data_IF_657855776601
#
_entry.id   IF_657855776601
#
_cell.length_a   1.000
_cell.length_b   1.000
_cell.length_c   1.000
_cell.angle_alpha   90.00
_cell.angle_beta   90.00
_cell.angle_gamma   90.00
#
_symmetry.space_group_name_H-M   'P 1'
#
loop_
_entity.id
_entity.type
_entity.pdbx_description
1 polymer ?
#
# COMPACT_ATOMS: atom_id res chain seq x y z
N UNK A 1 -10.21 56.27 29.78
CA UNK A 1 -10.47 55.19 28.38
C UNK A 1 -10.94 55.63 27.82
N UNK A 2 -11.31 57.35 27.20
CA UNK A 2 -12.30 57.94 25.98
C UNK A 2 -11.59 57.14 24.87
N UNK A 3 -12.31 56.64 23.71
CA UNK A 3 -12.15 55.89 22.92
C UNK A 3 -12.17 54.44 22.54
N UNK A 4 -11.87 53.89 23.53
CA UNK A 4 -11.10 52.90 23.74
C UNK A 4 -12.87 51.82 23.68
N UNK A 5 -12.68 50.94 22.89
CA UNK A 5 -13.83 49.79 22.62
C UNK A 5 -13.40 48.28 22.87
N UNK A 6 -12.46 48.19 23.06
CA UNK A 6 -12.32 46.49 23.58
C UNK A 6 -11.04 46.62 24.91
N UNK A 7 -11.51 45.80 25.75
CA UNK A 7 -11.08 45.55 26.84
C UNK A 7 -9.85 44.64 26.89
N UNK A 8 -9.05 44.08 27.47
CA UNK A 8 -8.25 42.45 27.27
C UNK A 8 -7.81 42.61 29.19
N UNK A 9 -8.01 41.76 29.96
CA UNK A 9 -7.72 41.68 31.02
C UNK A 9 -6.96 40.13 31.36
N UNK A 10 -6.22 40.15 31.80
CA UNK A 10 -5.62 38.99 32.54
C UNK A 10 -5.53 38.95 33.92
N UNK A 11 -6.09 38.23 34.84
CA UNK A 11 -6.61 37.59 36.01
C UNK A 11 -6.27 36.23 36.60
N UNK A 12 -5.75 36.72 37.80
CA UNK A 12 -5.59 35.13 38.43
C UNK A 12 -6.84 34.74 38.72
N UNK A 13 -6.70 33.08 38.95
CA UNK A 13 -8.00 32.18 39.40
C UNK A 13 -8.42 32.84 40.97
N UNK A 14 -7.52 33.19 41.84
CA UNK A 14 -7.53 33.06 43.49
C UNK A 14 -7.95 34.75 43.09
N UNK A 15 -8.15 35.91 42.60
CA UNK A 15 -8.87 37.19 42.17
C UNK A 15 -9.59 37.39 41.40
N UNK A 16 -9.74 36.11 40.90
CA UNK A 16 -11.04 36.30 39.53
C UNK A 16 -12.05 36.81 40.39
N UNK A 17 -13.30 36.41 41.41
CA UNK A 17 -14.48 36.71 41.96
C UNK A 17 -14.43 38.46 42.03
N UNK A 18 -13.52 39.05 42.63
CA UNK A 18 -13.77 40.40 42.77
C UNK A 18 -12.88 41.31 41.86
N UNK A 19 -11.94 41.14 41.04
CA UNK A 19 -11.27 41.86 39.92
C UNK A 19 -12.67 41.46 38.75
N UNK A 20 -13.29 40.51 38.19
CA UNK A 20 -13.86 40.41 37.11
C UNK A 20 -15.62 41.41 37.51
N UNK A 21 -16.01 40.95 38.87
CA UNK A 21 -16.76 42.07 39.58
C UNK A 21 -16.97 43.57 39.60
N UNK A 22 -15.61 43.89 39.48
CA UNK A 22 -15.45 44.99 39.70
C UNK A 22 -15.34 45.75 37.90
N UNK A 23 -15.02 44.73 37.33
CA UNK A 23 -14.92 44.82 35.69
C UNK A 23 -15.95 45.12 34.91
N UNK A 24 -16.80 44.22 35.52
CA UNK A 24 -18.18 44.20 35.13
C UNK A 24 -18.97 45.66 34.97
N UNK A 25 -19.36 45.77 36.48
CA UNK A 25 -19.66 47.02 37.10
C UNK A 25 -18.76 48.15 36.04
N UNK A 26 -17.80 48.54 35.55
CA UNK A 26 -16.85 49.14 34.91
C UNK A 26 -17.42 49.46 33.73
N UNK A 27 -17.80 47.97 32.81
CA UNK A 27 -17.90 47.82 31.52
C UNK A 27 -19.51 48.04 31.31
N UNK A 28 -20.51 47.84 32.28
CA UNK A 28 -21.61 48.18 31.93
C UNK A 28 -21.75 50.15 32.18
N UNK A 29 -21.08 50.73 32.47
CA UNK A 29 -20.53 52.50 32.93
C UNK A 29 -19.89 52.67 31.59
N UNK A 30 -19.72 52.11 30.83
CA UNK A 30 -18.99 52.51 29.16
C UNK A 30 -19.34 52.49 28.37
N UNK A 31 -20.48 53.49 27.97
CA UNK A 31 -21.81 53.05 26.83
C UNK A 31 -20.48 53.33 25.47
N UNK A 32 -19.46 53.20 25.10
CA UNK A 32 -18.00 53.14 24.33
C UNK A 32 -17.85 51.83 24.15
N UNK A 33 -17.90 50.70 25.00
CA UNK A 33 -16.90 49.41 25.43
C UNK A 33 -18.24 48.70 24.49
N UNK A 34 -17.49 47.80 23.52
CA UNK A 34 -17.97 46.78 22.58
C UNK A 34 -17.67 45.47 23.18
N UNK A 35 -16.31 45.10 23.66
CA UNK A 35 -15.75 43.99 23.62
C UNK A 35 -15.05 43.82 25.15
N UNK A 36 -15.36 43.03 25.79
CA UNK A 36 -13.79 42.64 27.34
C UNK A 36 -14.21 41.01 26.93
N UNK A 37 -12.12 40.87 27.19
CA UNK A 37 -11.72 39.76 27.27
C UNK A 37 -11.38 39.47 28.41
N UNK A 38 -11.53 38.02 29.32
CA UNK A 38 -10.88 38.30 30.45
C UNK A 38 -10.19 36.78 30.35
N UNK A 39 -8.65 36.59 30.59
CA UNK A 39 -7.96 35.32 30.19
C UNK A 39 -7.84 35.35 32.07
N UNK A 40 -8.23 34.29 32.69
CA UNK A 40 -8.52 34.07 33.69
C UNK A 40 -7.17 32.76 34.53
N UNK A 41 -6.40 32.88 34.65
CA UNK A 41 -5.20 31.99 34.80
C UNK A 41 -5.11 31.23 36.23
N UNK A 42 -4.64 29.74 35.89
CA UNK A 42 -4.40 29.37 37.48
C UNK A 42 -5.80 28.56 37.67
N UNK A 43 -6.97 28.49 36.75
CA UNK A 43 -8.05 27.76 37.16
C UNK A 43 -7.57 26.44 37.58
N UNK A 44 -7.92 25.63 38.04
CA UNK A 44 -7.65 23.98 38.79
C UNK A 44 -8.25 23.69 38.31
N UNK A 45 -10.44 24.01 38.70
CA UNK A 45 -11.08 23.42 38.06
C UNK A 45 -11.65 24.51 36.69
N UNK A 46 -12.39 23.62 35.93
CA UNK A 46 -12.64 24.38 34.49
C UNK A 46 -14.07 24.26 34.99
N UNK A 47 -14.69 23.63 35.66
CA UNK A 47 -15.99 23.51 35.87
C UNK A 47 -16.97 25.02 36.25
N UNK A 48 -15.85 26.05 36.76
CA UNK A 48 -16.10 27.50 37.62
C UNK A 48 -15.38 28.15 37.59
N UNK A 49 -15.57 29.39 37.05
CA UNK A 49 -14.38 30.68 37.63
C UNK A 49 -15.43 31.81 38.82
N UNK A 50 -15.16 31.90 39.60
CA UNK A 50 -16.12 32.75 40.35
C UNK A 50 -15.60 34.10 39.38
N UNK A 51 -17.23 34.79 39.74
CA UNK A 51 -17.17 36.15 39.06
C UNK A 51 -17.20 36.18 37.41
N UNK A 52 -17.20 35.05 36.62
CA UNK A 52 -17.23 35.01 35.61
C UNK A 52 -18.74 35.37 34.83
N UNK A 53 -19.70 34.72 35.81
CA UNK A 53 -21.00 35.07 35.38
C UNK A 53 -21.40 36.43 35.40
N UNK A 54 -20.87 37.57 36.35
CA UNK A 54 -20.85 39.09 36.09
C UNK A 54 -20.61 39.47 34.72
N UNK A 55 -19.83 38.83 34.60
CA UNK A 55 -18.51 39.61 33.55
C UNK A 55 -19.56 39.19 32.14
N UNK A 56 -19.85 38.03 32.10
CA UNK A 56 -20.17 37.41 30.90
C UNK A 56 -21.99 37.90 31.37
N UNK A 57 -22.84 38.06 31.81
CA UNK A 57 -23.99 39.26 32.14
C UNK A 57 -23.62 40.51 31.08
N UNK A 58 -22.53 41.33 31.66
CA UNK A 58 -22.05 42.45 31.32
C UNK A 58 -21.46 42.54 29.88
N UNK A 59 -21.89 41.18 28.97
CA UNK A 59 -21.57 41.33 27.85
C UNK A 59 -19.92 40.97 27.08
N UNK A 60 -18.99 40.63 28.56
CA UNK A 60 -18.09 40.25 28.59
C UNK A 60 -17.25 38.52 27.86
N UNK A 61 -16.32 38.10 27.95
CA UNK A 61 -16.18 36.53 27.28
C UNK A 61 -15.15 36.55 28.72
N UNK A 62 -15.28 35.16 29.20
CA UNK A 62 -14.21 34.84 30.06
C UNK A 62 -13.49 33.51 29.47
N UNK A 63 -12.58 33.63 29.50
CA UNK A 63 -11.18 32.14 28.79
C UNK A 63 -10.61 31.85 30.20
N UNK A 64 -10.47 31.11 30.63
CA UNK A 64 -10.14 30.05 31.91
C UNK A 64 -9.31 29.42 31.36
N UNK A 65 -8.33 29.49 31.81
CA UNK A 65 -7.12 28.54 31.56
C UNK A 65 -6.22 28.23 32.85
N UNK A 66 -5.89 26.85 32.37
CA UNK A 66 -5.11 26.28 33.94
C UNK A 66 -3.62 27.09 34.43
N UNK A 67 -2.63 26.40 34.40
CA UNK A 67 -1.07 27.23 34.84
C UNK A 67 -0.76 27.51 33.12
N UNK A 68 -0.35 28.46 32.89
CA UNK A 68 0.86 28.97 32.22
C UNK A 68 2.21 28.48 32.16
N UNK A 69 2.35 28.20 30.85
CA UNK A 69 3.82 27.46 30.97
C UNK A 69 4.78 28.35 29.63
N UNK A 70 6.25 28.15 29.89
CA UNK A 70 6.74 29.00 28.69
C UNK A 70 7.41 27.83 27.67
N UNK A 71 6.80 27.78 26.33
CA UNK A 71 6.90 26.58 25.41
C UNK A 71 5.48 26.47 24.74
N UNK A 72 5.89 24.98 24.18
CA UNK A 72 4.88 24.70 23.27
C UNK A 72 4.71 24.44 21.60
N UNK A 73 4.36 23.96 20.98
CA UNK A 73 4.30 23.86 19.31
C UNK A 73 3.41 24.83 18.98
N UNK A 74 3.19 25.56 18.10
CA UNK A 74 1.76 26.01 17.20
C UNK A 74 1.04 25.01 16.29
N UNK A 75 0.14 24.72 16.61
CA UNK A 75 -0.67 23.49 16.15
C UNK A 75 -1.28 22.53 16.78
N UNK A 76 -1.15 22.67 18.47
CA UNK A 76 -1.36 21.58 19.30
C UNK A 76 -2.63 21.26 19.30
N UNK A 77 -3.48 19.96 19.80
CA UNK A 77 -4.27 20.02 19.90
C UNK A 77 -4.91 20.25 21.43
N UNK A 78 -5.60 21.04 21.77
CA UNK A 78 -6.12 21.63 22.85
C UNK A 78 -7.89 21.84 22.84
N UNK A 79 -8.11 21.75 24.05
CA UNK A 79 -9.50 22.18 23.93
C UNK A 79 -10.11 23.29 24.26
N UNK A 80 -11.38 23.59 24.12
CA UNK A 80 -11.82 24.97 24.31
C UNK A 80 -13.56 24.49 24.21
N UNK A 81 -14.11 25.21 25.06
CA UNK A 81 -15.54 24.60 25.08
C UNK A 81 -15.92 25.55 26.35
N UNK A 82 -17.36 25.60 26.65
CA UNK A 82 -18.17 25.83 27.98
C UNK A 82 -17.49 25.56 29.38
N UNK A 83 -17.15 26.22 30.36
CA UNK A 83 -17.37 25.59 31.57
C UNK A 83 -17.85 24.65 31.67
N UNK A 84 -17.02 23.73 32.32
CA UNK A 84 -17.86 21.80 32.21
C UNK A 84 -16.40 21.73 33.14
N UNK A 85 -16.44 20.28 33.88
CA UNK A 85 -15.94 19.37 33.94
C UNK A 85 -14.31 19.22 33.00
N UNK A 86 -13.24 19.27 32.98
CA UNK A 86 -12.03 19.11 32.83
C UNK A 86 -12.29 17.39 32.18
N UNK A 87 -12.12 17.14 31.41
CA UNK A 87 -12.80 15.77 30.67
C UNK A 87 -11.99 14.50 31.05
N UNK A 88 -11.09 14.53 32.41
CA UNK A 88 -10.30 14.19 32.86
C UNK A 88 -9.06 13.83 32.30
N UNK A 89 -8.93 14.31 31.76
CA UNK A 89 -7.47 13.69 30.48
C UNK A 89 -6.89 15.08 29.83
N UNK A 90 -6.27 16.11 31.05
CA UNK A 90 -5.46 17.04 31.03
C UNK A 90 -4.35 16.51 31.42
N UNK A 91 -3.11 17.34 31.07
CA UNK A 91 -2.12 17.13 30.70
C UNK A 91 -1.10 15.91 31.96
N UNK A 92 -1.44 15.47 32.82
CA UNK A 92 -1.41 14.07 33.81
C UNK A 92 -2.04 14.09 34.46
N UNK A 93 -2.46 12.51 34.54
CA UNK A 93 -3.45 12.86 35.81
C UNK A 93 -3.06 12.77 36.96
N UNK A 94 -3.83 13.83 37.84
CA UNK A 94 -3.33 14.27 39.28
C UNK A 94 -2.74 15.79 38.95
N UNK A 95 -2.53 16.44 37.88
CA UNK A 95 -2.02 17.49 37.20
C UNK A 95 -3.31 18.67 36.70
N UNK A 96 -2.57 20.21 37.20
CA UNK A 96 -3.31 21.24 36.72
C UNK A 96 -3.81 21.02 35.56
N UNK A 97 -4.80 21.62 34.98
CA UNK A 97 -4.69 22.03 33.46
C UNK A 97 -3.66 22.72 33.08
N UNK A 98 -2.94 22.74 32.01
CA UNK A 98 -2.04 23.55 31.25
C UNK A 98 -2.35 24.05 30.27
N UNK A 99 -1.86 25.48 29.74
CA UNK A 99 -1.87 26.04 28.38
C UNK A 99 0.00 26.73 28.11
N UNK A 100 0.02 26.80 27.27
CA UNK A 100 1.30 27.57 26.24
C UNK A 100 0.92 28.87 26.56
N UNK A 101 1.66 30.15 27.17
CA UNK A 101 1.06 31.28 26.78
C UNK A 101 0.96 31.54 25.30
N UNK A 102 1.80 31.26 24.49
CA UNK A 102 1.30 31.44 23.15
C UNK A 102 0.09 31.52 22.37
N UNK A 103 -0.38 30.27 22.93
CA UNK A 103 -1.89 29.48 22.54
C UNK A 103 -2.77 30.28 23.54
N UNK A 104 -2.68 30.60 24.66
CA UNK A 104 -3.54 31.40 25.58
C UNK A 104 -3.82 32.88 25.22
N UNK A 105 -3.17 33.05 24.98
CA UNK A 105 -2.94 34.85 24.14
C UNK A 105 -3.29 34.59 22.70
N UNK A 106 -3.51 33.58 22.00
CA UNK A 106 -3.64 33.40 20.43
C UNK A 106 -5.36 33.13 20.41
N UNK A 107 -5.81 32.40 21.80
CA UNK A 107 -7.16 32.13 22.10
C UNK A 107 -7.96 33.20 22.30
N UNK A 108 -7.09 34.39 23.41
CA UNK A 108 -7.45 35.53 23.80
C UNK A 108 -8.20 36.79 22.49
N UNK A 109 -6.89 36.59 21.67
CA UNK A 109 -6.88 37.24 20.48
C UNK A 109 -8.30 36.72 19.33
N UNK A 110 -8.48 35.95 19.45
CA UNK A 110 -9.38 35.23 18.33
C UNK A 110 -10.92 35.41 18.98
N UNK A 111 -10.66 35.30 20.15
CA UNK A 111 -12.33 35.41 21.18
C UNK A 111 -12.62 37.34 20.87
N UNK A 112 -11.75 37.66 20.87
CA UNK A 112 -12.01 39.49 20.33
C UNK A 112 -12.77 39.36 19.14
N UNK A 113 -12.38 38.53 18.39
CA UNK A 113 -12.99 38.77 17.13
C UNK A 113 -13.67 37.87 16.62
N UNK A 114 -14.36 36.57 17.19
CA UNK A 114 -15.52 35.93 17.11
C UNK A 114 -16.67 36.30 17.73
N UNK A 115 -17.56 36.04 17.15
CA UNK A 115 -19.00 36.63 18.29
C UNK A 115 -19.24 35.46 18.63
N UNK A 116 -18.56 34.20 18.27
CA UNK A 116 -19.30 32.97 18.95
C UNK A 116 -18.61 32.54 19.89
N UNK A 117 -17.97 33.29 20.86
CA UNK A 117 -17.45 33.60 21.62
C UNK A 117 -17.86 34.74 22.51
N UNK A 118 -18.86 35.64 21.97
CA UNK A 118 -19.12 36.83 23.20
C UNK A 118 -20.06 36.65 24.02
N UNK A 119 -20.06 37.18 24.79
CA UNK A 119 -20.92 37.04 26.57
C UNK A 119 -21.00 35.10 26.92
N UNK A 120 -19.62 35.17 26.92
CA UNK A 120 -19.70 33.03 27.18
C UNK A 120 -18.25 33.03 28.27
N UNK A 121 -18.57 32.01 28.62
CA UNK A 121 -17.46 31.09 30.24
C UNK A 121 -16.78 30.19 29.33
N UNK A 122 -15.54 29.81 28.72
CA UNK A 122 -15.29 29.04 28.15
C UNK A 122 -13.89 28.57 29.45
N UNK A 123 -13.61 27.06 29.19
CA UNK A 123 -12.84 26.59 29.75
C UNK A 123 -11.50 26.28 28.20
N UNK A 124 -10.67 26.58 28.42
CA UNK A 124 -9.05 26.44 27.56
C UNK A 124 -7.85 25.37 28.36
N UNK A 125 -7.48 24.38 27.67
CA UNK A 125 -6.32 23.56 28.25
C UNK A 125 -6.03 22.83 27.01
N UNK A 126 -4.56 22.71 27.35
CA UNK A 126 -4.03 21.81 25.96
C UNK A 126 -4.17 20.16 26.83
N UNK A 127 -4.45 19.32 25.77
CA UNK A 127 -4.57 17.04 26.17
C UNK A 127 -3.07 17.58 26.22
N UNK A 128 -3.17 16.38 26.98
CA UNK A 128 -1.76 15.55 27.57
C UNK A 128 -0.88 14.53 26.57
N UNK A 129 0.00 14.25 26.62
CA UNK A 129 0.83 13.20 25.78
C UNK A 129 0.02 11.69 25.99
N UNK A 130 -0.30 11.66 26.74
CA UNK A 130 -1.26 10.30 27.01
C UNK A 130 -2.71 10.26 26.00
N UNK A 131 -3.39 11.57 25.97
CA UNK A 131 -4.82 11.44 25.18
C UNK A 131 -4.39 11.51 23.94
N UNK A 132 -3.33 12.42 23.71
CA UNK A 132 -2.70 12.78 22.09
C UNK A 132 -2.15 10.95 21.15
N UNK A 133 -1.73 10.36 22.33
CA UNK A 133 -1.60 9.51 21.69
C UNK A 133 -2.77 8.34 21.35
N UNK A 134 -4.05 8.76 22.15
CA UNK A 134 -5.05 8.00 21.85
C UNK A 134 -6.20 8.42 20.54
N UNK A 135 -5.49 9.51 19.98
CA UNK A 135 -6.18 10.15 18.73
C UNK A 135 -5.94 9.49 17.78
N UNK A 136 -5.38 8.55 17.44
CA UNK A 136 -5.08 7.50 16.48
C UNK A 136 -5.91 6.47 16.50
N UNK A 137 -6.49 6.02 17.95
CA UNK A 137 -6.95 4.51 17.77
C UNK A 137 -8.62 4.45 17.84
N UNK A 138 -9.10 4.01 17.23
CA UNK A 138 -10.50 3.51 17.20
C UNK A 138 -11.63 4.06 18.38
N UNK A 139 -12.54 4.49 18.28
CA UNK A 139 -13.66 4.45 19.59
C UNK A 139 -13.75 3.31 20.08
N UNK A 140 -14.03 3.23 21.53
CA UNK A 140 -13.92 1.67 21.85
C UNK A 140 -15.79 1.35 22.49
N UNK A 141 -15.95 1.02 20.93
CA UNK A 141 -17.64 1.14 20.66
C UNK A 141 -17.80 -0.25 19.32
N UNK A 142 -18.80 -0.86 19.92
CA UNK A 142 -19.45 -2.30 18.73
C UNK A 142 -17.75 -3.46 19.01
N UNK A 143 -17.33 -3.40 17.86
CA UNK A 143 -15.96 -4.49 18.11
C UNK A 143 -14.75 -4.00 18.47
N UNK A 144 -14.59 -2.95 18.79
CA UNK A 144 -13.36 -2.61 19.88
C UNK A 144 -13.91 -2.19 21.14
N UNK A 145 -14.85 -2.57 21.94
CA UNK A 145 -15.54 -2.49 22.93
C UNK A 145 -14.76 -3.09 24.28
N UNK A 146 -14.26 -2.81 24.98
CA UNK A 146 -13.41 -3.26 25.76
C UNK A 146 -14.66 -3.83 26.66
N UNK A 147 -14.25 -4.63 27.46
CA UNK A 147 -14.88 -5.43 28.82
C UNK A 147 -14.29 -5.42 30.07
N UNK A 148 -15.02 -5.47 31.12
CA UNK A 148 -13.88 -5.75 31.84
C UNK A 148 -14.56 -7.03 32.22
N UNK A 149 -13.76 -7.16 34.18
CA UNK A 149 -13.98 -9.20 34.16
C UNK A 149 -15.25 -9.23 33.83
N UNK A 150 -16.29 -8.38 34.56
CA UNK A 150 -18.25 -8.91 34.50
C UNK A 150 -18.30 -9.07 33.09
N UNK A 151 -17.62 -8.74 32.10
CA UNK A 151 -18.37 -8.84 30.81
C UNK A 151 -18.94 -7.40 30.48
N UNK A 152 -19.14 -6.60 30.75
CA UNK A 152 -20.01 -5.07 31.32
C UNK A 152 -19.07 -4.29 29.86
N UNK A 153 -19.57 -3.35 29.25
CA UNK A 153 -18.52 -2.12 28.55
C UNK A 153 -18.09 -1.51 29.14
N UNK A 154 -16.95 -1.31 29.05
CA UNK A 154 -15.93 -0.06 29.28
C UNK A 154 -16.03 1.04 28.71
N UNK A 155 -16.24 2.25 29.14
CA UNK A 155 -16.36 3.56 28.64
C UNK A 155 -14.99 3.53 27.90
N UNK A 156 -15.18 4.44 26.82
CA UNK A 156 -14.09 5.25 25.86
C UNK A 156 -13.68 6.55 26.85
N UNK A 157 -13.41 6.37 27.82
CA UNK A 157 -12.58 7.92 28.48
C UNK A 157 -12.04 8.88 27.98
N UNK A 158 -11.91 8.43 26.72
CA UNK A 158 -11.14 9.46 25.59
C UNK A 158 -11.60 9.67 24.41
N UNK A 159 -13.11 9.53 24.75
CA UNK A 159 -14.10 9.54 23.66
C UNK A 159 -14.40 11.21 23.10
N UNK A 160 -14.12 11.93 24.17
CA UNK A 160 -13.87 13.48 23.48
C UNK A 160 -13.08 13.93 23.18
N UNK A 161 -11.94 13.71 23.74
CA UNK A 161 -10.52 13.66 23.45
C UNK A 161 -10.18 13.36 21.54
N UNK A 162 -10.83 12.44 21.34
CA UNK A 162 -10.61 11.74 20.28
C UNK A 162 -11.89 12.21 19.02
N UNK A 163 -12.92 13.01 19.46
CA UNK A 163 -13.80 13.54 18.82
C UNK A 163 -13.37 14.98 18.35
N UNK A 164 -13.33 15.36 19.18
CA UNK A 164 -12.35 16.90 18.93
C UNK A 164 -11.10 16.98 18.49
N UNK A 165 -9.77 16.35 18.48
CA UNK A 165 -9.16 16.19 17.80
C UNK A 165 -8.88 15.51 16.29
N UNK A 166 -9.77 14.70 16.06
CA UNK A 166 -10.44 14.47 14.85
C UNK A 166 -11.21 15.61 14.34
N UNK A 167 -11.84 16.22 14.92
CA UNK A 167 -12.48 17.75 14.44
C UNK A 167 -11.58 18.46 13.62
N UNK A 168 -10.43 18.55 14.98
CA UNK A 168 -9.67 20.20 14.93
C UNK A 168 -8.62 19.55 13.49
N UNK A 169 -8.52 18.32 13.64
CA UNK A 169 -7.45 17.84 12.54
C UNK A 169 -8.28 17.75 10.93
N UNK A 170 -9.18 17.61 10.52
CA UNK A 170 -10.22 17.42 9.87
C UNK A 170 -10.19 18.86 9.23
N UNK A 171 -10.43 19.73 10.43
CA UNK A 171 -10.81 21.55 9.76
C UNK A 171 -9.55 21.89 9.33
N UNK A 172 -7.96 21.51 9.88
CA UNK A 172 -6.84 21.91 9.21
C UNK A 172 -6.68 21.12 7.84
N UNK A 173 -6.69 19.85 7.69
CA UNK A 173 -6.59 19.11 6.56
C UNK A 173 -7.31 19.68 5.10
N UNK A 174 -8.29 20.59 5.58
CA UNK A 174 -9.61 21.12 4.73
C UNK A 174 -9.24 22.32 4.77
N UNK A 175 -8.17 22.82 5.52
CA UNK A 175 -7.51 23.96 5.42
C UNK A 175 -7.91 25.81 6.25
N UNK A 176 -8.87 25.40 7.18
CA UNK A 176 -9.08 26.27 7.75
C UNK A 176 -8.13 26.46 9.00
N UNK A 177 -8.20 28.16 9.05
CA UNK A 177 -7.36 29.33 10.22
C UNK A 177 -7.60 28.72 11.43
N UNK A 178 -6.45 28.76 11.93
CA UNK A 178 -7.14 28.84 14.00
C UNK A 178 -8.10 29.67 14.40
N UNK A 179 -8.35 30.79 13.61
CA UNK A 179 -9.53 31.53 14.10
C UNK A 179 -11.25 30.35 13.65
N UNK A 180 -10.89 30.34 12.42
CA UNK A 180 -12.35 29.35 11.79
C UNK A 180 -12.44 28.01 12.60
N UNK A 181 -10.92 27.57 13.29
CA UNK A 181 -11.48 26.09 13.74
C UNK A 181 -12.13 26.60 15.31
N UNK A 182 -11.83 27.89 15.75
CA UNK A 182 -12.53 28.35 17.25
C UNK A 182 -13.74 28.43 16.58
N UNK A 183 -14.34 29.09 15.36
CA UNK A 183 -15.79 29.27 15.64
C UNK A 183 -16.47 28.11 15.64
N UNK A 184 -15.97 26.92 14.95
CA UNK A 184 -16.33 25.66 14.76
C UNK A 184 -16.59 24.83 15.83
N UNK A 185 -15.35 24.99 16.51
CA UNK A 185 -15.53 24.68 17.98
C UNK A 185 -16.31 24.85 19.06
N UNK A 186 -16.83 25.99 19.27
CA UNK A 186 -17.74 27.09 20.27
C UNK A 186 -19.06 26.94 19.74
N UNK A 187 -19.54 26.87 18.26
CA UNK A 187 -20.56 26.51 17.76
C UNK A 187 -20.92 25.68 17.74
N UNK A 188 -22.40 24.95 17.45
CA UNK A 188 -22.72 23.46 16.87
C UNK A 188 -21.77 22.33 16.30
N UNK A 189 -19.96 22.84 16.20
CA UNK A 189 -19.18 22.12 15.20
C UNK A 189 -19.30 20.38 15.51
N UNK A 190 -19.27 20.54 17.61
CA UNK A 190 -18.90 19.24 18.27
C UNK A 190 -20.60 18.50 17.96
N UNK A 191 -21.19 18.84 18.36
CA UNK A 191 -22.54 18.35 18.65
C UNK A 191 -23.16 17.77 16.92
N UNK A 192 -22.90 18.79 15.29
CA UNK A 192 -23.51 18.47 14.40
C UNK A 192 -21.71 17.43 14.15
N UNK A 193 -20.86 17.51 14.42
CA UNK A 193 -19.74 16.38 14.00
C UNK A 193 -19.78 15.28 14.77
N UNK A 194 -21.09 15.08 16.09
CA UNK A 194 -21.26 13.61 16.61
C UNK A 194 -22.53 13.19 16.09
N UNK A 195 -23.11 14.50 15.42
CA UNK A 195 -24.57 13.93 14.68
C UNK A 195 -24.37 13.31 13.22
N UNK A 196 -23.11 13.79 12.91
CA UNK A 196 -22.24 13.05 11.12
C UNK A 196 -21.92 12.04 11.71
N UNK A 197 -21.44 11.56 12.65
CA UNK A 197 -20.22 10.23 12.83
C UNK A 197 -21.65 9.26 13.27
N UNK A 198 -22.67 9.55 13.98
CA UNK A 198 -23.62 8.84 14.45
C UNK A 198 -24.45 8.42 12.83
N UNK A 199 -24.82 9.76 12.15
CA UNK A 199 -25.96 9.74 10.95
C UNK A 199 -25.28 10.34 9.73
N UNK A 200 -24.16 9.67 9.40
CA UNK A 200 -23.30 10.08 8.20
C UNK A 200 -24.39 10.10 7.16
N UNK A 201 -24.66 11.47 6.75
CA UNK A 201 -25.41 11.83 5.34
C UNK A 201 -25.03 11.04 4.88
N UNK A 202 -25.99 9.50 4.20
CA UNK A 202 -26.18 9.05 3.23
C UNK A 202 -25.87 9.64 1.98
N UNK A 203 -24.47 9.42 1.81
CA UNK A 203 -24.47 10.09 -0.09
C UNK A 203 -25.23 9.18 -0.43
N UNK A 204 -26.67 9.66 -0.93
CA UNK A 204 -27.02 9.62 -2.42
C UNK A 204 -26.40 11.01 -2.84
N UNK A 205 -25.32 10.68 -3.66
CA UNK A 205 -24.56 11.33 -4.29
C UNK A 205 -25.20 10.71 -6.08
N UNK A 206 -25.76 11.60 -6.62
CA UNK A 206 -25.59 11.23 -7.92
C UNK A 206 -24.71 10.32 -8.96
N UNK A 207 -23.80 10.55 -8.48
CA UNK A 207 -22.62 9.39 -8.22
C UNK A 207 -22.68 7.94 -7.98
N UNK A 208 -23.73 8.19 -7.01
CA UNK A 208 -23.57 6.21 -6.08
C UNK A 208 -24.17 5.37 -7.22
N UNK A 209 -25.25 6.12 -7.45
CA UNK A 209 -26.35 5.52 -8.62
C UNK A 209 -25.17 4.80 -9.59
N UNK A 210 -24.52 6.30 -10.52
CA UNK A 210 -23.34 6.04 -11.99
C UNK A 210 -22.79 5.07 -11.48
N UNK A 211 -22.23 4.85 -10.01
CA UNK A 211 -21.03 4.11 -10.07
C UNK A 211 -21.76 2.34 -9.82
N UNK A 212 -23.03 2.44 -9.24
CA UNK A 212 -23.69 1.17 -9.14
C UNK A 212 -23.99 0.71 -10.23
N UNK A 213 -24.27 0.98 -11.32
CA UNK A 213 -24.41 0.90 -12.62
C UNK A 213 -23.39 0.27 -13.65
N UNK A 214 -22.24 1.09 -13.41
CA UNK A 214 -20.92 0.82 -13.70
C UNK A 214 -20.22 -0.09 -12.91
N UNK A 215 -20.36 -0.64 -12.05
CA UNK A 215 -19.85 -1.28 -11.31
C UNK A 215 -20.72 -3.35 -11.54
N UNK A 216 -22.11 -2.87 -12.19
CA UNK A 216 -22.67 -3.98 -12.12
C UNK A 216 -22.69 -4.35 -13.85
N UNK A 217 -22.37 -2.74 -14.74
CA UNK A 217 -21.32 -3.25 -15.96
C UNK A 217 -20.26 -4.13 -16.09
N UNK A 218 -19.44 -3.42 -15.35
CA UNK A 218 -17.98 -3.89 -15.27
C UNK A 218 -17.67 -5.21 -14.81
N UNK A 219 -18.76 -6.01 -13.86
CA UNK A 219 -18.58 -7.36 -13.23
C UNK A 219 -19.53 -8.17 -14.79
N UNK A 220 -20.29 -7.36 -15.71
CA UNK A 220 -20.93 -8.09 -16.66
C UNK A 220 -19.89 -8.44 -17.38
N UNK A 221 -18.98 -7.10 -17.70
CA UNK A 221 -17.80 -7.33 -18.77
C UNK A 221 -16.91 -8.40 -18.17
N UNK A 222 -16.29 -8.18 -16.86
CA UNK A 222 -15.37 -9.20 -16.81
C UNK A 222 -15.70 -10.70 -16.90
N UNK A 223 -17.02 -11.06 -16.67
CA UNK A 223 -17.83 -12.20 -16.44
C UNK A 223 -17.57 -13.14 -18.09
N UNK A 224 -17.62 -12.03 -19.21
CA UNK A 224 -17.46 -11.94 -20.32
C UNK A 224 -16.12 -12.57 -21.12
N UNK A 225 -15.56 -11.21 -20.45
CA UNK A 225 -13.94 -11.43 -20.69
C UNK A 225 -13.71 -12.57 -20.07
N UNK A 226 -13.82 -13.45 -18.49
CA UNK A 226 -13.54 -14.46 -17.87
C UNK A 226 -13.60 -15.71 -18.98
N UNK A 227 -15.07 -15.48 -19.53
CA UNK A 227 -15.63 -16.63 -20.03
C UNK A 227 -15.01 -16.50 -21.66
N UNK A 228 -14.53 -15.28 -22.16
CA UNK A 228 -13.67 -15.80 -23.49
C UNK A 228 -12.42 -16.11 -23.29
N UNK A 229 -12.04 -15.62 -21.79
CA UNK A 229 -10.27 -16.44 -21.46
C UNK A 229 -10.29 -17.97 -21.61
N UNK A 230 -11.14 -18.45 -20.45
CA UNK A 230 -11.57 -20.11 -20.92
C UNK A 230 -11.80 -20.41 -22.36
N UNK A 231 -12.92 -19.78 -22.88
CA UNK A 231 -13.21 -20.43 -24.30
C UNK A 231 -12.08 -20.72 -25.18
N UNK A 232 -11.27 -19.06 -25.03
CA UNK A 232 -9.61 -18.90 -25.99
C UNK A 232 -8.33 -20.33 -25.17
N UNK A 233 -8.63 -20.20 -24.18
CA UNK A 233 -7.90 -21.69 -23.43
C UNK A 233 -8.06 -22.84 -24.20
N UNK A 234 -9.52 -23.38 -23.57
CA UNK A 234 -9.88 -23.73 -24.27
C UNK A 234 -9.75 -24.54 -25.58
N UNK A 235 -9.86 -23.66 -26.57
CA UNK A 235 -9.41 -23.34 -28.12
C UNK A 235 -7.94 -23.50 -28.18
N UNK A 236 -7.11 -23.04 -27.21
CA UNK A 236 -5.23 -23.24 -27.67
C UNK A 236 -4.83 -24.58 -26.81
N UNK A 237 -5.49 -25.04 -26.39
CA UNK A 237 -5.04 -26.63 -25.96
C UNK A 237 -5.59 -27.35 -26.71
N UNK A 238 -6.93 -27.12 -27.17
CA UNK A 238 -7.24 -27.85 -28.35
C UNK A 238 -6.67 -27.62 -29.80
N UNK A 239 -6.23 -26.68 -30.13
CA UNK A 239 -4.97 -26.76 -31.72
C UNK A 239 -3.92 -27.13 -31.14
N UNK A 240 -3.11 -27.07 -29.55
CA UNK A 240 -1.91 -27.94 -29.46
C UNK A 240 -2.03 -28.76 -29.26
N UNK A 241 -3.12 -29.61 -28.84
CA UNK A 241 -3.05 -31.37 -29.17
C UNK A 241 -3.67 -31.57 -30.63
N UNK A 242 -4.35 -30.87 -31.33
CA UNK A 242 -4.43 -30.98 -33.05
C UNK A 242 -2.86 -31.06 -34.01
N UNK A 243 -2.13 -30.28 -33.53
CA UNK A 243 -1.15 -29.91 -33.84
C UNK A 243 -0.06 -30.99 -33.40
N UNK A 244 0.15 -31.23 -32.21
CA UNK A 244 0.85 -32.61 -31.51
C UNK A 244 0.40 -33.73 -32.36
N UNK A 245 -0.80 -33.65 -32.81
CA UNK A 245 -1.53 -35.20 -33.24
C UNK A 245 -1.40 -35.25 -35.06
N UNK A 246 -0.83 -34.03 -35.54
CA UNK A 246 -0.26 -34.24 -37.25
C UNK A 246 0.77 -33.64 -37.12
N UNK A 247 1.67 -33.37 -36.21
CA UNK A 247 3.06 -33.80 -36.23
C UNK A 247 3.58 -35.26 -35.98
N UNK A 248 2.67 -36.39 -35.40
CA UNK A 248 2.60 -37.46 -34.63
C UNK A 248 2.59 -38.36 -36.12
N UNK A 249 1.53 -38.00 -37.10
CA UNK A 249 0.99 -38.33 -38.03
C UNK A 249 1.95 -38.70 -38.93
N UNK A 250 2.62 -37.37 -39.37
CA UNK A 250 3.45 -37.19 -40.37
C UNK A 250 5.32 -37.93 -39.81
N UNK A 251 5.12 -38.35 -38.76
CA UNK A 251 6.36 -39.03 -38.43
C UNK A 251 6.31 -40.38 -38.62
N UNK A 252 4.87 -41.06 -38.43
CA UNK A 252 4.60 -42.05 -38.43
C UNK A 252 4.19 -42.11 -40.42
N UNK A 253 3.83 -41.55 -41.07
CA UNK A 253 4.00 -41.61 -42.55
C UNK A 253 5.69 -41.87 -42.87
N UNK A 254 6.07 -41.04 -42.10
CA UNK A 254 7.95 -41.23 -42.88
C UNK A 254 8.46 -42.07 -42.28
N UNK A 255 7.89 -42.63 -41.26
CA UNK A 255 8.51 -43.98 -40.74
C UNK A 255 8.04 -45.61 -41.66
N UNK A 256 6.34 -45.10 -42.04
CA UNK A 256 6.13 -46.59 -42.48
C UNK A 256 6.73 -46.35 -44.32
N UNK A 257 6.72 -44.96 -44.44
CA UNK A 257 7.52 -45.19 -46.05
C UNK A 257 9.02 -45.67 -45.79
N UNK A 258 10.12 -44.97 -44.82
CA UNK A 258 11.23 -45.68 -44.79
C UNK A 258 11.21 -47.00 -44.95
N UNK A 259 10.41 -47.24 -43.81
CA UNK A 259 10.26 -49.14 -43.61
C UNK A 259 9.79 -49.84 -45.11
N UNK A 260 8.72 -49.96 -45.86
CA UNK A 260 8.79 -49.94 -46.84
C UNK A 260 9.73 -49.83 -47.98
N UNK A 261 10.38 -48.33 -47.83
CA UNK A 261 11.79 -48.59 -48.99
C UNK A 261 12.82 -49.80 -48.47
N UNK A 262 12.90 -49.53 -47.28
CA UNK A 262 13.73 -50.99 -46.64
C UNK A 262 14.05 -51.83 -47.00
N UNK A 263 12.53 -52.54 -46.50
CA UNK A 263 12.14 -53.90 -47.11
C UNK A 263 11.74 -54.47 -48.74
N UNK A 264 11.65 -53.51 -49.20
CA UNK A 264 11.86 -53.26 -51.11
C UNK A 264 12.78 -53.40 -51.54
N UNK A 265 14.41 -52.72 -51.10
CA UNK A 265 15.56 -53.09 -51.03
C UNK A 265 16.73 -54.45 -50.80
N UNK A 266 15.77 -54.74 -49.62
CA UNK A 266 16.15 -56.20 -48.80
C UNK A 266 15.65 -56.93 -49.50
N UNK A 267 14.27 -57.33 -50.25
CA UNK A 267 13.57 -58.34 -51.12
C UNK A 267 12.87 -58.80 -49.94
N UNK A 268 12.13 -58.24 -49.22
CA UNK A 268 11.25 -59.21 -48.27
C UNK A 268 9.79 -58.68 -48.41
N UNK A 269 9.16 -57.68 -49.42
CA UNK A 269 8.05 -57.69 -50.14
C UNK A 269 8.18 -58.02 -51.17
N UNK A 270 6.67 -58.60 -51.77
CA UNK A 270 5.97 -58.86 -53.32
C UNK A 270 6.13 -57.50 -53.63
N UNK A 271 6.94 -57.63 -55.12
CA UNK A 271 7.01 -56.69 -55.94
C UNK A 271 5.82 -55.60 -56.56
N UNK A 272 4.64 -56.57 -56.11
CA UNK A 272 3.03 -56.25 -56.36
C UNK A 272 2.35 -55.00 -55.21
N UNK A 273 3.04 -55.32 -53.97
CA UNK A 273 2.67 -54.68 -52.86
C UNK A 273 2.88 -52.86 -52.93
N UNK A 274 2.24 -51.90 -53.11
CA UNK A 274 2.05 -50.41 -53.47
C UNK A 274 2.77 -49.82 -52.25
N UNK A 275 3.21 -48.89 -51.83
CA UNK A 275 3.51 -48.06 -50.76
C UNK A 275 2.09 -47.78 -50.04
N UNK A 276 1.08 -47.68 -50.44
CA UNK A 276 -0.06 -47.46 -49.75
C UNK A 276 -0.96 -48.50 -49.27
N UNK A 277 -1.09 -49.52 -49.61
CA UNK A 277 -1.65 -50.52 -49.00
C UNK A 277 -0.27 -50.96 -48.18
N UNK A 278 1.57 -51.05 -47.97
CA UNK A 278 1.77 -51.56 -47.15
C UNK A 278 1.97 -50.27 -46.15
N UNK A 279 1.57 -48.86 -46.25
CA UNK A 279 1.63 -47.99 -45.33
C UNK A 279 0.44 -48.25 -44.19
N UNK A 280 -0.97 -48.57 -44.35
CA UNK A 280 -1.98 -49.14 -44.22
C UNK A 280 -2.20 -49.98 -43.30
N UNK A 281 -1.08 -51.27 -43.75
CA UNK A 281 -1.41 -52.66 -43.03
C UNK A 281 -0.04 -52.36 -41.74
N UNK A 282 0.70 -51.03 -41.94
CA UNK A 282 1.52 -50.89 -40.46
C UNK A 282 1.17 -49.97 -39.54
N UNK A 283 0.14 -49.24 -40.01
CA UNK A 283 -0.31 -47.75 -39.47
C UNK A 283 -0.28 -47.70 -38.17
N UNK A 284 -0.94 -48.77 -37.75
CA UNK A 284 -0.95 -48.64 -36.07
C UNK A 284 0.51 -48.99 -35.69
N UNK A 285 1.43 -49.91 -36.08
CA UNK A 285 3.01 -50.04 -35.23
C UNK A 285 3.62 -48.26 -35.48
N UNK A 286 3.39 -47.75 -36.92
CA UNK A 286 4.12 -46.81 -37.68
C UNK A 286 3.53 -45.45 -36.08
N UNK A 287 2.03 -45.55 -35.75
CA UNK A 287 2.01 -44.35 -35.09
C UNK A 287 2.18 -44.61 -33.55
N UNK A 288 2.70 -46.04 -32.56
CA UNK A 288 3.68 -46.09 -31.80
C UNK A 288 4.70 -45.57 -31.98
N UNK A 289 5.64 -46.43 -32.85
CA UNK A 289 7.30 -45.71 -33.12
C UNK A 289 6.87 -43.96 -33.51
N UNK A 290 5.49 -43.57 -34.04
CA UNK A 290 6.08 -42.26 -34.26
C UNK A 290 6.00 -41.64 -33.02
N UNK A 291 5.01 -41.56 -31.69
CA UNK A 291 4.66 -41.19 -30.59
C UNK A 291 6.49 -41.41 -29.86
N UNK A 292 6.85 -42.15 -29.87
CA UNK A 292 7.97 -42.94 -29.32
C UNK A 292 9.26 -41.50 -29.73
N UNK A 293 9.53 -41.49 -31.05
CA UNK A 293 10.19 -40.69 -31.79
C UNK A 293 9.92 -39.01 -31.48
N UNK A 294 8.60 -38.87 -31.59
CA UNK A 294 7.73 -37.59 -31.04
C UNK A 294 8.48 -36.92 -29.87
N UNK A 295 8.38 -38.55 -28.60
CA UNK A 295 8.69 -37.89 -27.33
C UNK A 295 10.54 -37.88 -26.85
N UNK A 296 10.78 -38.24 -27.78
CA UNK A 296 12.84 -38.26 -28.09
C UNK A 296 12.92 -37.15 -28.90
N UNK A 297 12.33 -36.79 -29.71
CA UNK A 297 13.06 -35.38 -30.64
C UNK A 297 12.05 -33.78 -29.97
N UNK A 298 11.21 -34.47 -29.12
CA UNK A 298 11.13 -33.33 -28.25
C UNK A 298 11.60 -33.08 -26.84
N UNK A 299 12.38 -33.96 -26.45
CA UNK A 299 12.93 -34.16 -25.08
C UNK A 299 14.35 -33.24 -24.73
N UNK A 300 14.30 -32.61 -23.82
CA UNK A 300 15.52 -31.54 -23.94
C UNK A 300 16.97 -32.41 -24.01
N UNK A 301 16.92 -34.14 -23.86
CA UNK A 301 18.06 -34.45 -24.22
C UNK A 301 18.49 -34.19 -25.80
N UNK A 302 17.62 -34.79 -26.57
CA UNK A 302 17.92 -34.49 -28.00
C UNK A 302 17.86 -33.08 -28.38
N UNK A 303 17.25 -32.08 -27.42
CA UNK A 303 17.94 -30.79 -28.04
C UNK A 303 19.28 -30.27 -27.90
N UNK A 304 20.04 -31.20 -26.75
CA UNK A 304 21.34 -31.04 -26.43
C UNK A 304 22.25 -31.93 -27.37
N UNK A 305 21.44 -33.09 -28.06
CA UNK A 305 22.26 -33.87 -28.80
C UNK A 305 22.85 -33.28 -29.94
N UNK A 306 21.49 -32.28 -30.09
CA UNK A 306 21.42 -31.69 -31.93
C UNK A 306 22.57 -30.57 -31.84
N UNK A 307 22.68 -29.43 -30.60
CA UNK A 307 23.16 -28.48 -30.33
C UNK A 307 24.66 -28.72 -30.39
N UNK A 308 25.15 -29.96 -29.73
CA UNK A 308 26.37 -30.66 -29.99
C UNK A 308 26.56 -31.45 -31.57
N UNK A 309 25.80 -32.14 -31.79
CA UNK A 309 26.24 -32.13 -33.31
C UNK A 309 26.02 -30.75 -34.28
N UNK A 310 25.60 -29.76 -34.17
CA UNK A 310 25.48 -28.34 -35.07
C UNK A 310 27.15 -28.01 -34.61
N UNK A 311 27.38 -27.90 -33.40
CA UNK A 311 29.06 -27.60 -33.38
C UNK A 311 29.78 -28.01 -33.88
N UNK A 312 30.19 -29.25 -33.83
CA UNK A 312 30.55 -30.67 -34.81
C UNK A 312 30.70 -30.02 -36.22
N UNK A 313 29.45 -29.68 -36.56
CA UNK A 313 29.13 -29.45 -38.46
C UNK A 313 29.97 -28.03 -38.67
N UNK A 314 29.53 -27.49 -38.05
CA UNK A 314 30.80 -26.10 -37.68
C UNK A 314 32.14 -25.86 -37.73
N UNK A 315 32.35 -27.17 -36.95
CA UNK A 315 33.97 -26.99 -37.13
C UNK A 315 34.47 -27.82 -37.47
N UNK A 316 34.50 -28.57 -38.75
CA UNK A 316 34.44 -29.47 -39.89
C UNK A 316 36.14 -28.93 -40.00
N UNK A 317 37.03 -27.88 -39.62
CA UNK A 317 38.10 -27.22 -40.20
C UNK A 317 39.02 -27.98 -38.82
N UNK A 318 38.84 -28.58 -38.00
CA UNK A 318 38.88 -28.80 -36.60
C UNK A 318 39.53 -30.27 -36.13
N UNK A 319 40.98 -30.83 -36.32
CA UNK A 319 41.07 -32.54 -36.32
C UNK A 319 40.26 -32.94 -34.55
N UNK A 320 40.31 -32.10 -33.71
CA UNK A 320 40.04 -31.89 -32.27
C UNK A 320 39.24 -30.72 -31.74
N UNK A 321 38.05 -30.83 -31.40
CA UNK A 321 37.31 -30.02 -30.26
C UNK A 321 37.32 -30.60 -28.63
N UNK A 322 36.91 -29.44 -28.35
CA UNK A 322 36.22 -29.34 -26.50
C UNK A 322 35.17 -29.88 -27.12
N UNK A 323 34.69 -31.36 -26.12
CA UNK A 323 33.26 -31.71 -26.08
C UNK A 323 33.31 -32.84 -27.23
N UNK A 324 33.88 -32.74 -27.99
CA UNK A 324 34.22 -34.12 -29.20
C UNK A 324 33.92 -35.43 -27.78
N UNK A 325 32.79 -36.60 -28.77
CA UNK A 325 32.72 -37.96 -28.31
C UNK A 325 34.20 -38.55 -28.50
N UNK A 326 34.43 -38.82 -27.21
CA UNK A 326 35.49 -40.02 -26.82
C UNK A 326 35.75 -40.97 -27.76
N UNK A 327 34.50 -41.41 -28.26
CA UNK A 327 34.70 -42.38 -29.28
C UNK A 327 35.55 -42.10 -30.90
N UNK A 328 35.02 -41.05 -30.69
CA UNK A 328 35.16 -40.36 -32.25
C UNK A 328 36.92 -39.85 -32.08
N UNK A 329 36.93 -39.06 -30.92
CA UNK A 329 38.41 -38.70 -30.65
C UNK A 329 39.34 -39.59 -30.95
N UNK A 330 39.17 -40.89 -30.26
CA UNK A 330 39.74 -41.60 -30.89
C UNK A 330 39.86 -42.70 -32.00
N UNK A 331 38.68 -42.48 -32.57
CA UNK A 331 38.95 -42.93 -34.16
C UNK A 331 40.31 -41.81 -34.38
N UNK A 332 39.81 -40.61 -34.85
CA UNK A 332 40.52 -39.70 -34.96
C UNK A 332 42.10 -39.68 -34.87
N UNK A 333 42.36 -40.09 -33.61
CA UNK A 333 43.62 -40.05 -32.92
C UNK A 333 44.43 -41.74 -34.01
N UNK A 334 43.72 -42.78 -33.73
CA UNK A 334 44.45 -43.91 -34.27
C UNK A 334 44.54 -43.32 -36.23
N UNK A 335 43.68 -42.44 -36.89
CA UNK A 335 44.07 -42.00 -37.90
C UNK A 335 44.78 -41.41 -38.27
N UNK A 336 45.44 -40.26 -37.36
CA UNK A 336 46.45 -39.72 -36.97
C UNK A 336 47.94 -40.26 -37.09
N UNK A 337 47.51 -41.07 -35.68
CA UNK A 337 48.80 -42.59 -35.54
C UNK A 337 49.19 -43.22 -36.83
N UNK A 338 48.67 -43.69 -37.61
CA UNK A 338 48.88 -44.12 -39.36
C UNK A 338 49.13 -43.29 -40.01
N UNK A 339 48.67 -42.45 -39.95
CA UNK A 339 49.35 -40.98 -40.81
C UNK A 339 50.93 -40.51 -40.48
N UNK A 340 50.60 -40.47 -38.75
CA UNK A 340 52.57 -40.32 -38.55
C UNK A 340 53.23 -41.53 -38.48
N UNK A 341 52.66 -42.88 -38.50
CA UNK A 341 53.73 -43.60 -38.88
C UNK A 341 54.01 -43.71 -40.32
N UNK A 342 53.41 -43.67 -41.44
CA UNK A 342 53.78 -43.15 -42.85
C UNK A 342 54.44 -42.07 -42.79
N UNK A 343 54.35 -40.92 -42.44
CA UNK A 343 55.33 -40.01 -42.49
C UNK A 343 56.77 -40.57 -41.67
N UNK A 344 56.73 -40.80 -40.58
CA UNK A 344 57.78 -41.53 -40.39
C UNK A 344 58.83 -42.03 -41.07
N UNK A 345 58.03 -43.28 -41.94
CA UNK A 345 58.53 -44.38 -42.57
C UNK A 345 59.17 -43.76 -43.98
N UNK A 346 59.03 -42.55 -44.09
CA UNK A 346 59.37 -42.03 -45.18
C UNK A 346 60.70 -40.75 -45.04
N UNK A 347 60.57 -40.18 -44.10
CA UNK A 347 61.57 -39.95 -43.39
C UNK A 347 62.53 -40.39 -43.55
N UNK A 348 64.04 -40.40 -43.69
CA UNK A 348 66.00 -40.73 -43.46
C UNK A 348 65.94 -40.54 -42.44
N UNK A 349 67.13 -41.54 -41.98
CA UNK A 349 67.69 -41.55 -40.46
C UNK A 349 68.49 -40.46 -40.48
N UNK A 350 68.65 -39.72 -41.37
CA UNK A 350 69.37 -38.76 -41.86
C UNK A 350 69.00 -36.93 -41.35
N UNK A 351 68.03 -37.28 -42.19
CA UNK A 351 66.61 -35.70 -41.91
C UNK A 351 66.69 -35.62 -40.72
N UNK A 352 65.88 -37.24 -40.06
CA UNK A 352 65.12 -36.74 -38.77
C UNK A 352 66.77 -36.58 -37.69
N UNK A 353 68.25 -36.94 -38.00
CA UNK A 353 69.18 -36.11 -37.26
C UNK A 353 69.09 -34.99 -37.03
N UNK A 354 69.05 -34.13 -38.77
CA UNK A 354 68.98 -32.80 -38.58
C UNK A 354 68.13 -31.65 -37.88
N UNK A 355 66.69 -32.27 -37.83
CA UNK A 355 65.74 -31.63 -37.24
C UNK A 355 65.72 -31.92 -35.82
N UNK A 356 67.23 -32.74 -34.76
CA UNK A 356 66.94 -32.66 -33.58
C UNK A 356 68.54 -31.97 -33.14
N UNK A 357 69.10 -31.58 -33.95
CA UNK A 357 70.01 -30.44 -33.95
C UNK A 357 69.88 -29.25 -33.94
N UNK A 358 68.77 -29.25 -34.76
CA UNK A 358 67.73 -27.88 -34.50
C UNK A 358 67.51 -27.10 -33.52
N UNK A 359 66.75 -27.90 -32.60
CA UNK A 359 66.19 -28.13 -31.57
C UNK A 359 66.65 -27.93 -29.98
N UNK A 360 68.47 -28.24 -30.75
CA UNK A 360 68.97 -28.00 -28.71
C UNK A 360 69.65 -26.46 -29.17
#
# INVERSE_FOLDING_TARGET
LEGVTSWILQVDASESEKVLGEVAELANSVDALRNVVALVVGAEDMSSVPGADALVAAGGTVLAVGELYDGGKEGGYYHVGPLGPASGMTATEGQAPRMSKKMAYQLVAHSLAIESTSSSALGAYEYSPVALSKLGEPYLEEKFAERDDDGEFLPDEFKDVKMEGRLIRALRESGFTGIMELDVLLSKGIENFKQYIANPPVKESPFAQIVSERDAKDKEIMAMLEAESKKNEELALAREESSKQREIEQIAQEWAIKEYSLKMIGGDLDKSTSEKEYVKSVWDTAMVEAKKTYERVTSAEYAKELARKEVAYKRTDELFWEGMDETEKKKRQVMLERIKKQYMGMISEEDMARLVMEES
#
